data_IF_346680927569
#
_entry.id   IF_346680927569
#
_cell.length_a   1.000
_cell.length_b   1.000
_cell.length_c   1.000
_cell.angle_alpha   90.00
_cell.angle_beta   90.00
_cell.angle_gamma   90.00
#
_symmetry.space_group_name_H-M   'P 1'
#
loop_
_entity.id
_entity.type
_entity.pdbx_description
1 polymer ?
#
# COMPACT_ATOMS: atom_id res chain seq x y z
N UNK A 1 -4.71 -41.81 -70.33
CA UNK A 1 -3.78 -41.19 -69.13
C UNK A 1 -4.65 -40.06 -68.72
N UNK A 2 -5.67 -40.74 -67.70
CA UNK A 2 -6.45 -39.68 -66.53
C UNK A 2 -5.60 -38.85 -66.00
N UNK A 3 -5.64 -37.97 -66.15
CA UNK A 3 -5.30 -36.96 -64.81
C UNK A 3 -6.62 -36.84 -63.43
N UNK A 4 -6.29 -37.02 -62.63
CA UNK A 4 -7.13 -36.61 -60.96
C UNK A 4 -6.44 -35.61 -60.84
N UNK A 5 -7.27 -34.16 -60.68
CA UNK A 5 -7.09 -32.95 -60.17
C UNK A 5 -7.89 -33.22 -58.35
N UNK A 6 -6.60 -33.23 -58.10
CA UNK A 6 -7.41 -33.31 -56.53
C UNK A 6 -6.90 -31.85 -55.95
N UNK A 7 -8.11 -31.03 -55.83
CA UNK A 7 -8.49 -29.59 -54.96
C UNK A 7 -7.98 -30.00 -53.60
N UNK A 8 -7.46 -29.73 -53.16
CA UNK A 8 -7.09 -29.15 -51.62
C UNK A 8 -7.78 -28.24 -50.93
N UNK A 9 -8.68 -28.17 -50.45
CA UNK A 9 -10.00 -26.98 -49.79
C UNK A 9 -9.06 -26.86 -48.62
N UNK A 10 -8.77 -25.91 -48.05
CA UNK A 10 -7.60 -25.30 -46.95
C UNK A 10 -9.00 -24.65 -46.16
N UNK A 11 -9.61 -25.40 -45.49
CA UNK A 11 -10.70 -24.74 -44.59
C UNK A 11 -10.10 -24.05 -43.01
N UNK A 12 -9.79 -22.47 -43.66
CA UNK A 12 -8.99 -21.96 -42.69
C UNK A 12 -10.60 -21.64 -41.54
N UNK A 13 -9.89 -21.93 -40.45
CA UNK A 13 -10.49 -21.97 -39.06
C UNK A 13 -10.67 -20.79 -38.64
N UNK A 14 -10.75 -19.74 -38.71
CA UNK A 14 -11.08 -18.46 -38.49
C UNK A 14 -11.20 -18.47 -36.92
N UNK A 15 -10.41 -18.56 -35.86
CA UNK A 15 -10.33 -18.77 -34.25
C UNK A 15 -11.01 -16.79 -34.36
N UNK A 16 -12.25 -16.55 -34.25
CA UNK A 16 -12.63 -15.06 -33.66
C UNK A 16 -12.40 -15.37 -32.18
N UNK A 17 -11.57 -15.39 -31.53
CA UNK A 17 -10.88 -15.21 -30.31
C UNK A 17 -11.86 -13.47 -29.69
N UNK A 18 -13.07 -13.73 -29.06
CA UNK A 18 -13.63 -13.19 -28.28
C UNK A 18 -12.76 -12.80 -27.16
N UNK A 19 -11.90 -11.63 -27.34
CA UNK A 19 -11.68 -10.89 -26.41
C UNK A 19 -13.03 -10.55 -25.29
N UNK A 20 -13.39 -11.33 -24.76
CA UNK A 20 -14.48 -10.79 -23.62
C UNK A 20 -13.82 -9.52 -23.25
N UNK A 21 -14.53 -8.08 -23.48
CA UNK A 21 -13.94 -7.23 -22.84
C UNK A 21 -13.56 -6.71 -21.82
N UNK A 22 -12.72 -6.48 -21.27
CA UNK A 22 -11.98 -5.72 -20.32
C UNK A 22 -12.93 -4.66 -19.69
N UNK A 23 -13.59 -4.10 -20.69
CA UNK A 23 -14.91 -3.33 -20.41
C UNK A 23 -16.35 -4.11 -20.69
N UNK A 24 -16.69 -4.75 -19.20
CA UNK A 24 -18.46 -4.96 -19.58
C UNK A 24 -18.67 -3.27 -18.87
N UNK A 25 -19.40 -2.95 -19.53
CA UNK A 25 -20.62 -1.79 -19.87
C UNK A 25 -21.50 -1.43 -18.73
N UNK A 26 -21.70 -2.44 -17.67
CA UNK A 26 -22.22 -3.06 -16.72
C UNK A 26 -21.23 -2.41 -15.34
N UNK A 27 -20.38 -2.60 -15.10
CA UNK A 27 -19.22 -2.17 -14.39
C UNK A 27 -19.27 -0.66 -14.17
N UNK A 28 -20.30 0.52 -13.13
CA UNK A 28 -20.64 1.54 -12.96
C UNK A 28 -18.92 1.58 -11.54
N UNK A 29 -18.36 2.03 -12.10
CA UNK A 29 -17.21 2.87 -10.95
C UNK A 29 -17.81 3.71 -10.31
N UNK A 30 -17.59 2.83 -9.09
CA UNK A 30 -18.23 3.43 -8.06
C UNK A 30 -16.78 4.87 -7.44
N UNK A 31 -17.21 5.19 -6.53
CA UNK A 31 -16.93 6.54 -5.46
C UNK A 31 -15.62 5.45 -5.16
N UNK A 32 -15.61 4.88 -4.56
CA UNK A 32 -14.40 3.98 -3.90
C UNK A 32 -13.40 3.61 -5.28
N UNK A 33 -13.81 3.53 -6.45
CA UNK A 33 -12.78 2.95 -7.30
C UNK A 33 -12.23 4.68 -7.90
N UNK A 34 -13.05 5.97 -8.11
CA UNK A 34 -12.67 7.00 -8.09
C UNK A 34 -11.38 7.41 -7.26
N UNK A 35 -11.97 7.29 -5.98
CA UNK A 35 -10.96 7.55 -4.88
C UNK A 35 -9.43 6.81 -5.09
N UNK A 36 -9.51 5.90 -5.36
CA UNK A 36 -8.51 4.59 -5.40
C UNK A 36 -8.23 5.14 -6.83
N UNK A 37 -8.29 5.02 -7.71
CA UNK A 37 -7.75 4.73 -9.10
C UNK A 37 -7.51 6.34 -9.57
N UNK A 38 -8.04 7.72 -8.91
CA UNK A 38 -8.04 8.32 -9.53
C UNK A 38 -6.97 9.48 -9.00
N UNK A 39 -6.03 10.48 -8.93
CA UNK A 39 -5.12 11.26 -9.23
C UNK A 39 -6.47 12.77 -8.09
N UNK A 40 -6.45 12.73 -7.72
CA UNK A 40 -7.65 13.98 -6.71
C UNK A 40 -7.08 14.62 -6.21
N UNK A 41 -7.88 16.45 -6.24
CA UNK A 41 -6.97 17.48 -5.86
C UNK A 41 -6.04 17.42 -4.62
N UNK A 42 -6.70 16.38 -4.15
CA UNK A 42 -5.69 16.01 -2.41
C UNK A 42 -4.47 15.41 -2.43
N UNK A 43 -4.25 14.67 -3.80
CA UNK A 43 -3.44 14.25 -4.22
C UNK A 43 -2.16 14.98 -5.00
N UNK A 44 -2.36 15.75 -5.56
CA UNK A 44 -2.20 15.95 -6.91
C UNK A 44 -1.18 17.40 -6.52
N UNK A 45 -1.26 18.13 -5.50
CA UNK A 45 -1.26 19.23 -5.01
C UNK A 45 0.39 19.02 -4.10
N UNK A 46 0.79 18.06 -4.11
CA UNK A 46 2.19 17.56 -2.88
C UNK A 46 2.88 16.32 -4.20
N UNK A 47 4.31 15.96 -4.00
CA UNK A 47 5.10 15.04 -4.51
C UNK A 47 5.54 14.87 -2.98
N UNK A 48 5.63 13.46 -3.57
CA UNK A 48 6.06 12.94 -2.25
C UNK A 48 7.53 11.69 -2.12
N UNK A 49 8.30 12.88 -0.79
CA UNK A 49 9.84 12.35 -1.07
C UNK A 49 10.22 11.43 -0.01
N UNK A 50 9.82 10.73 0.78
CA UNK A 50 10.39 10.31 1.81
C UNK A 50 9.45 9.66 2.53
N UNK A 51 8.97 8.16 3.21
CA UNK A 51 8.37 7.39 4.32
C UNK A 51 9.78 7.52 5.65
N UNK A 52 9.20 7.37 6.26
CA UNK A 52 9.68 6.84 7.39
C UNK A 52 8.68 5.86 8.46
N UNK A 53 8.38 4.10 7.74
CA UNK A 53 7.31 3.24 8.81
C UNK A 53 7.86 2.62 9.89
N UNK A 54 7.25 2.78 11.01
CA UNK A 54 7.69 2.48 12.16
C UNK A 54 6.78 1.35 12.76
N UNK A 55 6.70 0.28 13.08
CA UNK A 55 5.76 -0.24 13.66
C UNK A 55 5.97 -1.37 14.39
N UNK A 56 4.92 -1.91 14.90
CA UNK A 56 5.17 -3.14 16.03
C UNK A 56 4.15 -4.40 15.59
N UNK A 57 4.81 -5.56 15.50
CA UNK A 57 4.34 -6.76 14.45
C UNK A 57 3.69 -7.45 16.31
N UNK A 58 2.43 -7.96 16.39
CA UNK A 58 2.39 -9.05 17.33
C UNK A 58 1.34 -10.52 16.58
N UNK A 59 2.15 -11.19 16.14
CA UNK A 59 1.95 -12.40 15.86
C UNK A 59 0.72 -13.14 16.77
N UNK A 60 0.74 -13.30 17.34
CA UNK A 60 -0.40 -13.83 18.23
C UNK A 60 -1.65 -13.42 18.32
N UNK A 61 -1.84 -12.31 18.40
CA UNK A 61 -2.96 -11.19 17.98
C UNK A 61 -3.14 -10.97 16.29
N UNK A 62 -1.92 -11.25 15.58
CA UNK A 62 -2.26 -11.21 14.19
C UNK A 62 -2.57 -9.59 13.63
N UNK A 63 -1.49 -8.61 14.74
CA UNK A 63 -2.03 -7.11 14.46
C UNK A 63 -0.63 -6.29 14.89
N UNK A 64 -0.97 -5.72 14.17
CA UNK A 64 0.04 -4.38 13.73
C UNK A 64 -0.16 -2.79 14.07
N UNK A 65 0.51 -2.28 14.61
CA UNK A 65 0.55 -0.23 15.62
C UNK A 65 1.63 0.28 14.86
N UNK A 66 1.38 1.21 14.85
CA UNK A 66 2.73 2.24 14.50
C UNK A 66 2.42 3.77 13.66
N UNK A 67 3.28 4.27 13.09
CA UNK A 67 3.33 5.18 12.72
C UNK A 67 4.19 5.22 11.17
N UNK A 68 3.55 6.73 10.55
CA UNK A 68 4.11 6.63 9.33
C UNK A 68 4.55 8.08 9.45
N UNK A 69 5.85 8.17 9.26
CA UNK A 69 6.50 10.07 8.66
C UNK A 69 6.45 10.30 7.54
N UNK A 70 5.61 10.97 6.97
CA UNK A 70 5.27 11.02 5.16
C UNK A 70 5.97 12.64 5.42
N UNK A 71 7.37 12.83 4.09
CA UNK A 71 7.89 14.10 3.84
C UNK A 71 7.58 14.04 2.41
N UNK A 72 7.09 15.51 1.92
CA UNK A 72 6.52 16.01 0.90
C UNK A 72 6.93 17.11 0.84
N UNK A 73 6.98 17.36 -0.90
CA UNK A 73 7.45 18.87 -1.20
C UNK A 73 5.70 19.32 -1.85
N UNK A 74 5.29 20.47 -1.93
CA UNK A 74 4.19 21.23 -2.02
C UNK A 74 4.21 21.79 -3.22
N UNK A 75 3.47 21.19 -4.42
CA UNK A 75 3.84 21.53 -5.55
C UNK A 75 2.27 22.67 -6.06
N UNK A 76 1.33 22.89 -5.26
CA UNK A 76 0.28 23.84 -5.22
C UNK A 76 -0.31 23.88 -4.29
N UNK A 77 -0.93 25.33 -4.26
CA UNK A 77 -1.50 25.80 -2.67
C UNK A 77 -2.76 24.95 -1.98
N UNK A 78 -2.93 24.81 -0.96
CA UNK A 78 -3.56 23.45 -0.80
C UNK A 78 -3.56 23.40 0.66
N UNK A 79 -4.03 22.72 1.22
CA UNK A 79 -4.49 21.86 2.95
C UNK A 79 -5.14 20.68 3.13
N UNK A 80 -5.54 20.06 2.56
CA UNK A 80 -6.10 18.95 2.62
C UNK A 80 -5.42 17.62 1.91
N UNK A 81 -4.85 16.65 2.27
CA UNK A 81 -3.91 16.12 2.17
C UNK A 81 -4.98 14.29 2.02
N UNK A 82 -5.12 13.67 0.83
CA UNK A 82 -5.74 12.22 0.61
C UNK A 82 -4.22 11.72 0.96
N UNK A 83 -4.83 10.36 2.23
CA UNK A 83 -4.02 9.31 2.44
C UNK A 83 -5.26 8.16 2.59
N UNK A 84 -4.64 6.63 2.02
CA UNK A 84 -5.25 5.61 1.78
C UNK A 84 -4.58 4.74 2.95
N UNK A 85 -5.48 4.02 3.54
CA UNK A 85 -5.32 2.64 4.24
C UNK A 85 -6.53 2.07 4.62
N UNK A 86 -6.53 0.42 3.91
CA UNK A 86 -7.80 -0.12 3.66
C UNK A 86 -7.86 -0.97 4.96
N UNK A 87 -9.12 -0.92 5.43
CA UNK A 87 -9.82 -1.79 6.00
C UNK A 87 -9.71 -3.26 6.31
N UNK A 88 -9.26 -3.99 7.62
CA UNK A 88 -10.05 -3.38 8.69
C UNK A 88 -9.10 -2.57 9.30
N UNK A 89 -7.56 -2.15 9.04
CA UNK A 89 -6.94 -1.02 9.77
C UNK A 89 -7.28 0.22 9.98
N UNK A 90 -7.16 1.10 11.00
CA UNK A 90 -7.79 2.44 11.52
C UNK A 90 -6.54 3.70 11.16
N UNK A 91 -6.86 4.48 10.89
CA UNK A 91 -5.82 5.95 11.12
C UNK A 91 -6.15 6.87 12.32
N UNK A 92 -6.08 6.49 13.23
CA UNK A 92 -6.09 7.21 14.64
C UNK A 92 -5.42 8.58 14.70
N UNK A 93 -4.54 8.84 14.26
CA UNK A 93 -4.37 10.15 14.37
C UNK A 93 -3.09 11.23 13.30
N UNK A 94 -3.28 11.91 12.98
CA UNK A 94 -2.38 12.50 12.15
C UNK A 94 -1.81 14.07 12.65
N UNK A 95 -0.26 14.22 12.58
CA UNK A 95 0.31 15.48 13.04
C UNK A 95 1.05 16.07 12.30
N UNK A 96 1.10 17.51 12.55
CA UNK A 96 2.26 18.43 11.66
C UNK A 96 2.52 18.79 12.54
N UNK A 97 3.76 19.49 12.76
CA UNK A 97 4.16 20.55 13.76
C UNK A 97 4.14 20.13 15.26
N UNK A 98 3.65 18.94 15.72
CA UNK A 98 3.06 18.71 16.99
C UNK A 98 1.57 18.95 16.85
N UNK A 99 0.84 19.39 16.30
CA UNK A 99 -0.56 19.75 16.18
C UNK A 99 -1.09 18.81 15.80
N UNK A 100 -2.23 18.22 16.67
CA UNK A 100 -3.17 16.98 16.11
C UNK A 100 -4.28 17.61 14.75
N UNK A 101 -4.43 16.77 13.56
CA UNK A 101 -5.56 17.39 12.45
C UNK A 101 -6.69 16.40 12.38
N UNK A 102 -7.33 17.01 11.62
CA UNK A 102 -8.79 16.93 11.15
C UNK A 102 -8.78 15.98 10.56
N UNK A 103 -9.29 14.54 10.57
CA UNK A 103 -9.47 13.45 10.12
C UNK A 103 -10.79 13.18 9.45
N UNK A 104 -11.16 13.10 7.83
CA UNK A 104 -12.55 12.26 7.15
C UNK A 104 -12.16 11.59 6.80
N UNK A 105 -12.77 10.49 6.98
CA UNK A 105 -12.86 9.30 6.49
C UNK A 105 -13.80 9.00 5.50
N UNK A 106 -13.42 8.37 3.68
CA UNK A 106 -14.64 7.98 3.09
C UNK A 106 -14.09 6.97 2.72
N UNK A 107 -14.60 5.35 3.01
CA UNK A 107 -13.95 4.29 2.85
C UNK A 107 -12.44 4.06 3.49
N UNK A 108 -11.93 3.48 2.23
CA UNK A 108 -10.41 3.34 2.60
C UNK A 108 -9.70 4.62 2.34
N UNK A 109 -10.07 5.59 1.73
CA UNK A 109 -9.62 7.22 1.81
C UNK A 109 -9.73 7.84 3.15
N UNK A 110 -8.72 8.79 3.53
CA UNK A 110 -8.54 9.86 4.81
C UNK A 110 -8.19 10.71 4.42
N UNK A 111 -9.38 11.85 4.61
CA UNK A 111 -9.01 13.73 3.94
C UNK A 111 -8.34 14.03 5.19
N UNK A 112 -6.83 14.69 5.69
CA UNK A 112 -6.81 14.89 6.68
C UNK A 112 -6.52 16.33 6.49
N UNK A 113 -6.80 17.55 6.95
CA UNK A 113 -7.06 18.82 6.96
C UNK A 113 -5.59 19.56 7.40
N UNK A 114 -5.37 19.97 7.28
CA UNK A 114 -3.53 21.13 7.16
C UNK A 114 -4.46 22.19 8.49
N UNK A 115 -3.72 22.86 8.91
CA UNK A 115 -4.09 23.81 9.67
C UNK A 115 -4.36 25.31 9.02
N UNK A 116 -3.22 25.51 7.79
CA UNK A 116 -2.98 26.27 6.62
C UNK A 116 -2.55 25.81 5.34
N UNK A 117 -3.38 26.42 4.80
CA UNK A 117 -2.51 26.51 3.23
C UNK A 117 -0.88 25.88 3.49
N UNK A 118 -0.60 25.30 2.43
CA UNK A 118 0.98 24.90 2.27
C UNK A 118 2.03 25.88 1.45
N UNK A 119 2.75 26.27 1.90
CA UNK A 119 3.62 27.17 0.52
C UNK A 119 4.03 26.39 -0.25
N UNK A 120 3.64 27.12 -1.69
CA UNK A 120 4.52 26.22 -3.25
C UNK A 120 6.30 26.15 -2.65
N UNK A 121 6.34 24.61 -2.89
CA UNK A 121 8.07 24.55 -3.03
C UNK A 121 8.93 24.09 -1.76
N UNK A 122 7.54 24.25 -0.33
CA UNK A 122 8.26 24.08 0.73
C UNK A 122 8.36 22.24 0.92
N UNK A 123 9.33 22.07 1.37
CA UNK A 123 9.40 20.79 2.14
C UNK A 123 8.60 20.67 3.43
N UNK A 124 7.96 19.82 3.30
CA UNK A 124 7.01 19.30 4.90
C UNK A 124 6.95 18.02 4.95
N UNK A 125 6.19 18.17 6.32
CA UNK A 125 6.42 16.48 7.13
C UNK A 125 4.63 16.65 7.76
N UNK A 126 3.81 14.66 7.78
CA UNK A 126 2.74 14.83 8.30
C UNK A 126 2.97 13.50 9.22
N UNK A 127 2.77 13.30 10.22
CA UNK A 127 2.96 12.31 11.02
C UNK A 127 1.77 11.20 11.39
N UNK A 128 1.44 9.76 10.38
CA UNK A 128 0.38 9.26 10.51
C UNK A 128 0.44 7.92 11.53
N UNK A 129 -0.23 8.09 12.60
CA UNK A 129 -0.63 7.31 13.27
C UNK A 129 -1.72 5.63 12.85
N UNK A 130 -1.54 4.65 13.26
CA UNK A 130 -2.48 3.40 12.85
C UNK A 130 -2.26 2.02 13.37
N UNK A 131 -3.31 1.32 13.04
CA UNK A 131 -3.43 0.49 14.13
C UNK A 131 -4.60 -0.38 13.73
N UNK A 132 -4.18 -1.94 13.79
CA UNK A 132 -5.04 -2.99 13.48
C UNK A 132 -4.87 -4.04 13.04
N UNK A 133 -6.08 -5.30 13.13
CA UNK A 133 -5.75 -6.38 12.82
C UNK A 133 -5.67 -6.80 10.60
N UNK A 134 -4.51 -6.01 10.10
CA UNK A 134 -4.56 -5.85 8.43
C UNK A 134 -5.62 -7.34 7.81
N UNK A 135 -5.70 -6.96 6.45
CA UNK A 135 -6.26 -7.59 6.00
C UNK A 135 -5.63 -9.41 5.65
N UNK A 136 -5.93 -10.47 5.82
CA UNK A 136 -5.53 -11.88 5.98
C UNK A 136 -5.15 -12.40 4.18
N UNK A 137 -4.23 -12.52 3.79
CA UNK A 137 -4.43 -12.99 2.50
C UNK A 137 -4.91 -14.25 2.06
N UNK A 138 -5.91 -14.44 1.13
CA UNK A 138 -6.04 -15.76 0.84
C UNK A 138 -5.43 -16.64 0.32
N UNK A 139 -5.40 -16.40 -0.85
CA UNK A 139 -4.19 -16.89 -2.09
C UNK A 139 -3.10 -16.10 -2.18
N UNK A 140 -2.26 -16.14 -1.09
CA UNK A 140 -1.22 -15.29 -1.20
C UNK A 140 0.19 -15.95 -2.33
N UNK A 141 0.67 -15.29 -3.01
CA UNK A 141 1.19 -14.13 -3.08
C UNK A 141 -0.24 -13.27 -4.04
N UNK A 142 -0.67 -13.70 -4.48
CA UNK A 142 -1.64 -13.05 -5.61
C UNK A 142 -2.80 -12.89 -5.35
N UNK A 143 -3.37 -12.09 -3.82
CA UNK A 143 -4.05 -11.12 -3.37
C UNK A 143 -2.78 -10.54 -2.37
N UNK A 144 -3.87 -9.39 -2.08
CA UNK A 144 -3.50 -8.34 -1.02
C UNK A 144 -3.80 -8.87 0.29
N UNK A 145 -2.69 -8.76 1.51
CA UNK A 145 -2.88 -8.93 2.66
C UNK A 145 -1.95 -9.25 3.64
N UNK A 146 -1.87 -9.70 4.65
CA UNK A 146 -0.84 -10.46 5.44
C UNK A 146 -0.96 -12.13 5.55
N UNK A 147 -0.05 -12.52 5.22
CA UNK A 147 -0.26 -14.18 5.73
C UNK A 147 0.16 -14.39 7.19
N UNK A 148 -0.48 -15.00 7.70
CA UNK A 148 0.24 -15.66 9.53
C UNK A 148 0.00 -16.96 9.53
N UNK A 149 1.47 -17.31 8.95
CA UNK A 149 1.31 -18.79 9.24
C UNK A 149 2.24 -19.48 10.02
N UNK A 150 2.83 -20.75 10.40
CA UNK A 150 4.00 -21.00 11.13
C UNK A 150 4.53 -22.49 10.56
N UNK A 151 5.75 -22.37 10.82
CA UNK A 151 6.86 -23.13 10.26
C UNK A 151 6.43 -24.52 10.94
N UNK A 152 7.40 -25.48 10.29
CA UNK A 152 7.14 -27.18 10.49
C UNK A 152 7.83 -27.66 12.69
N UNK A 153 7.78 -26.93 12.79
CA UNK A 153 8.92 -26.40 13.89
C UNK A 153 7.82 -25.41 15.03
N UNK A 154 6.50 -24.59 14.24
CA UNK A 154 5.76 -23.99 15.25
C UNK A 154 6.24 -22.63 15.16
N UNK A 155 7.20 -22.33 15.02
CA UNK A 155 7.58 -20.60 14.69
C UNK A 155 6.63 -20.47 13.62
N UNK A 156 6.51 -18.81 13.70
CA UNK A 156 5.95 -18.01 13.24
C UNK A 156 6.37 -17.37 11.99
N UNK A 157 5.49 -17.51 10.78
CA UNK A 157 5.79 -17.01 9.53
C UNK A 157 4.64 -15.50 8.63
N UNK A 158 5.85 -14.81 8.68
CA UNK A 158 4.68 -13.41 8.61
C UNK A 158 5.15 -13.24 7.32
N UNK A 159 4.38 -12.93 6.26
CA UNK A 159 4.73 -12.09 4.99
C UNK A 159 3.49 -10.81 4.70
N UNK A 160 3.68 -9.83 3.59
CA UNK A 160 2.75 -9.03 2.87
C UNK A 160 3.04 -9.16 1.72
N UNK A 161 1.86 -9.30 1.09
CA UNK A 161 1.47 -9.32 -0.08
C UNK A 161 0.42 -8.16 -0.53
N UNK A 162 0.72 -6.66 -1.75
CA UNK A 162 0.48 -5.99 -2.01
C UNK A 162 -0.20 -6.09 -3.44
N UNK A 163 -0.29 -7.58 -4.14
CA UNK A 163 -0.43 -7.68 -5.67
C UNK A 163 -2.04 -7.61 -5.38
N UNK A 164 -2.48 -6.56 -6.49
CA UNK A 164 -3.69 -5.67 -6.96
C UNK A 164 -4.31 -5.23 -5.63
N UNK A 165 -3.97 -5.02 -4.59
CA UNK A 165 -4.36 -3.96 -3.36
C UNK A 165 -3.87 -2.67 -3.26
N UNK A 166 -2.38 -2.70 -3.76
CA UNK A 166 -1.57 -1.83 -3.10
C UNK A 166 -1.12 -1.71 -1.71
N UNK A 167 -0.43 -1.05 -1.36
CA UNK A 167 0.60 -0.90 0.04
C UNK A 167 -0.64 -0.94 1.35
N UNK A 168 -1.58 0.16 0.76
CA UNK A 168 -2.21 0.70 1.73
C UNK A 168 -3.16 -0.41 2.27
N UNK A 169 -2.96 -1.79 2.24
CA UNK A 169 -3.89 -2.98 2.47
C UNK A 169 -2.64 -3.30 4.27
N UNK A 170 -1.49 -2.69 4.17
CA UNK A 170 -1.07 -2.63 6.01
C UNK A 170 -0.65 -1.57 6.39
N UNK A 171 -0.61 -0.26 5.56
CA UNK A 171 0.37 0.73 6.36
C UNK A 171 -0.37 1.98 5.36
N UNK A 172 -0.40 2.95 6.06
CA UNK A 172 -1.16 4.43 5.39
C UNK A 172 0.01 5.09 4.84
N UNK A 173 -0.55 5.47 3.06
CA UNK A 173 0.31 6.24 2.42
C UNK A 173 -0.48 6.37 1.26
N UNK A 174 0.30 7.12 0.48
CA UNK A 174 -0.58 7.75 -1.15
C UNK A 174 -0.28 6.46 -2.26
N UNK A 175 -1.16 5.77 -2.10
CA UNK A 175 -1.32 4.66 -2.59
C UNK A 175 -2.14 5.05 -4.49
N UNK A 176 -0.64 5.73 -4.77
CA UNK A 176 -1.06 5.55 -6.40
C UNK A 176 0.18 5.52 -7.14
N UNK A 177 0.16 5.16 -8.44
CA UNK A 177 1.57 4.49 -9.24
C UNK A 177 1.73 5.66 -9.83
N UNK A 178 1.26 6.96 -10.03
CA UNK A 178 1.61 8.33 -10.44
C UNK A 178 2.93 9.11 -9.72
N UNK A 179 3.28 8.53 -7.93
CA UNK A 179 4.12 8.97 -7.64
C UNK A 179 4.53 8.12 -6.62
N UNK A 180 5.80 8.04 -6.76
CA UNK A 180 6.25 6.74 -5.96
C UNK A 180 7.56 7.79 -4.85
N UNK A 181 7.75 7.04 -3.76
CA UNK A 181 8.61 7.57 -2.91
C UNK A 181 10.40 7.30 -3.07
N UNK A 182 11.20 8.64 -3.29
CA UNK A 182 12.15 8.40 -3.16
C UNK A 182 12.96 7.98 -2.54
N UNK A 183 12.83 7.97 -1.31
CA UNK A 183 13.32 6.76 -0.45
C UNK A 183 12.71 6.41 0.71
N UNK A 184 12.80 5.40 1.37
CA UNK A 184 12.01 4.79 2.51
C UNK A 184 12.86 4.69 3.47
N UNK A 185 12.87 4.95 4.74
CA UNK A 185 13.21 3.86 6.33
C UNK A 185 12.10 3.23 6.63
N UNK A 186 12.24 1.71 7.13
CA UNK A 186 11.62 1.04 7.52
C UNK A 186 11.94 0.09 8.72
N UNK A 187 11.32 0.74 10.01
CA UNK A 187 11.44 0.08 11.19
C UNK A 187 10.55 -1.18 11.63
N UNK A 188 11.05 -2.06 12.02
CA UNK A 188 9.62 -3.32 12.17
C UNK A 188 10.32 -3.96 13.42
N UNK A 189 9.62 -3.79 14.50
CA UNK A 189 10.01 -4.45 15.65
C UNK A 189 9.06 -5.52 15.74
N UNK A 190 9.63 -6.69 15.80
CA UNK A 190 8.87 -8.07 15.85
C UNK A 190 9.67 -8.82 17.81
N UNK A 191 8.64 -10.14 18.07
CA UNK A 191 9.43 -10.45 19.21
C UNK A 191 10.52 -11.11 19.25
N UNK A 192 11.62 -11.01 20.31
CA UNK A 192 12.61 -12.24 20.22
C UNK A 192 12.40 -13.28 19.42
N UNK A 193 13.32 -14.07 18.89
CA UNK A 193 13.33 -15.45 18.14
C UNK A 193 12.61 -14.96 16.42
N UNK A 194 12.46 -14.08 16.44
CA UNK A 194 11.85 -13.29 14.95
C UNK A 194 13.16 -12.95 14.22
N UNK A 195 12.74 -12.72 12.94
CA UNK A 195 14.11 -11.71 12.11
C UNK A 195 13.38 -11.03 11.11
N UNK A 196 13.25 -10.05 10.96
CA UNK A 196 12.33 -9.61 9.89
C UNK A 196 13.31 -8.98 8.66
N UNK A 197 12.64 -9.21 7.82
CA UNK A 197 13.73 -9.02 6.18
C UNK A 197 12.37 -7.97 5.59
N UNK A 198 13.08 -7.19 5.44
CA UNK A 198 12.70 -5.82 4.39
C UNK A 198 13.07 -5.93 2.83
N UNK A 199 12.51 -4.92 2.10
CA UNK A 199 13.19 -4.26 1.07
C UNK A 199 14.24 -3.52 1.70
N UNK A 200 15.61 -2.94 0.77
CA UNK A 200 16.69 -1.91 0.69
C UNK A 200 17.51 -2.73 1.72
N UNK A 201 18.47 -2.20 2.54
CA UNK A 201 19.62 -2.30 3.56
C UNK A 201 19.08 -2.31 4.84
N UNK A 202 19.59 -3.21 5.14
CA UNK A 202 19.63 -3.22 6.34
C UNK A 202 20.99 -2.44 7.56
N UNK A 203 20.38 -1.47 7.93
CA UNK A 203 21.17 -0.44 8.58
C UNK A 203 21.52 -0.69 10.35
N UNK A 204 20.88 -1.14 10.95
CA UNK A 204 21.12 -1.51 12.44
C UNK A 204 20.05 -2.64 12.92
N UNK A 205 20.16 -2.91 14.05
CA UNK A 205 19.27 -4.48 14.69
C UNK A 205 19.33 -3.68 16.22
N UNK A 206 18.44 -2.76 16.44
CA UNK A 206 18.15 -2.65 18.16
C UNK A 206 17.73 -3.44 18.64
N UNK A 207 18.43 -4.53 19.75
CA UNK A 207 18.11 -5.28 20.69
C UNK A 207 17.53 -4.76 22.04
N UNK A 208 16.51 -5.16 22.13
CA UNK A 208 15.60 -4.72 23.09
C UNK A 208 15.25 -6.40 24.30
N UNK A 209 14.89 -6.32 25.07
CA UNK A 209 14.63 -7.56 26.13
C UNK A 209 13.63 -8.79 25.69
N UNK A 210 12.52 -7.96 25.02
CA UNK A 210 11.75 -9.21 24.76
C UNK A 210 11.15 -9.05 23.02
N UNK A 211 11.74 -7.99 22.41
CA UNK A 211 11.89 -7.60 21.26
C UNK A 211 12.97 -7.36 20.43
N UNK A 212 13.40 -7.07 19.09
CA UNK A 212 14.34 -6.77 18.21
C UNK A 212 13.71 -5.53 16.96
N UNK A 213 14.19 -4.42 17.09
CA UNK A 213 13.63 -3.67 16.04
C UNK A 213 15.09 -3.81 14.51
N UNK A 214 14.38 -3.99 13.93
CA UNK A 214 15.14 -3.94 12.03
C UNK A 214 14.83 -2.56 11.86
N UNK A 215 16.04 -2.10 11.50
CA UNK A 215 16.19 -0.60 10.86
C UNK A 215 16.54 -0.95 9.60
N UNK A 216 15.72 -0.84 8.05
CA UNK A 216 16.02 -0.96 6.99
C UNK A 216 16.30 0.46 6.28
N UNK A 217 16.55 0.36 5.25
CA UNK A 217 16.52 1.64 4.33
C UNK A 217 16.83 1.62 2.72
N UNK A 218 15.87 2.12 1.75
CA UNK A 218 15.62 2.03 0.44
C UNK A 218 15.45 3.58 0.05
#
# INVERSE_FOLDING_TARGET
>A
MRFFLTIYFCVSLSFISFSQGLMDPKNNTTRQDTLRGSITPERSWWDLNYYHLDISVNPEKKYIEGSNLVYYTVLNSNNVLQIDLQEPLELLMAKQQGEELEIQKEGNAYFITLKKDQIVGSLEKIKLFYKGNPREAVNAPWDGGISWEKDDNGNHFIASSCQGLGASVWWPNKDHMYDEVDSMKISVNVPKGLTNVSNGRLLEIEEKKNSNTFHWFV
#
